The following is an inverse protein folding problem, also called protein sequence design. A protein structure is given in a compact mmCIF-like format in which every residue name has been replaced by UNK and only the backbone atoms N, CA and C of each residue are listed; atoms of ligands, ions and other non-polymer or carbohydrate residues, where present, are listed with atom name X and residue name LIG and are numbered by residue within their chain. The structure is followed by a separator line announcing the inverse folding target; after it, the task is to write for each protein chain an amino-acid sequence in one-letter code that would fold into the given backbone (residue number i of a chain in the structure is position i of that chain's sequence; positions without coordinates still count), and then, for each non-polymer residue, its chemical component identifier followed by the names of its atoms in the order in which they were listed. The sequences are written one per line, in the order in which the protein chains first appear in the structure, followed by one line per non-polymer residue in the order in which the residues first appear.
data_IF_331268490188
#
_entry.id   IF_331268490188
#
_cell.length_a   1.000
_cell.length_b   1.000
_cell.length_c   1.000
_cell.angle_alpha   90.00
_cell.angle_beta   90.00
_cell.angle_gamma   90.00
#
_symmetry.space_group_name_H-M   'P 1'
#
loop_
_entity.id
_entity.type
_entity.pdbx_description
1 polymer ?
#
# COMPACT_ATOMS: atom_id res chain seq x y z
N UNK A 1 -3.82 -11.15 -40.18
CA UNK A 1 -3.32 -10.77 -39.27
C UNK A 1 -2.21 -10.37 -38.96
N UNK A 2 -2.63 -8.89 -38.29
CA UNK A 2 -1.54 -8.11 -38.21
C UNK A 2 -0.56 -8.41 -36.66
N UNK A 3 0.68 -8.30 -37.53
CA UNK A 3 1.93 -8.69 -36.42
C UNK A 3 1.76 -7.24 -34.88
N UNK A 4 0.77 -7.52 -33.95
CA UNK A 4 1.23 -6.69 -32.58
C UNK A 4 2.41 -7.03 -32.89
N UNK A 5 3.15 -5.72 -33.01
CA UNK A 5 4.75 -5.33 -32.51
C UNK A 5 4.52 -5.53 -31.09
N UNK A 6 4.76 -6.29 -30.52
CA UNK A 6 5.00 -6.64 -29.18
C UNK A 6 5.71 -5.00 -28.55
N UNK A 7 4.63 -4.26 -27.83
CA UNK A 7 5.63 -2.55 -27.07
C UNK A 7 6.89 -3.23 -26.51
N UNK A 8 7.75 -2.90 -26.09
CA UNK A 8 8.13 -2.93 -25.14
C UNK A 8 7.92 -2.27 -24.48
N UNK A 9 7.91 -2.86 -22.99
CA UNK A 9 7.42 -2.21 -21.51
C UNK A 9 7.87 -0.93 -21.36
N UNK A 10 7.01 0.12 -21.16
CA UNK A 10 7.24 1.77 -20.59
C UNK A 10 8.13 1.49 -19.30
N UNK A 11 9.51 2.10 -19.82
CA UNK A 11 10.07 2.38 -18.71
C UNK A 11 9.40 3.15 -17.16
N UNK A 12 9.88 2.78 -16.02
CA UNK A 12 9.15 3.17 -14.96
C UNK A 12 8.98 4.55 -14.43
N UNK A 13 9.88 5.68 -14.97
CA UNK A 13 9.97 7.32 -14.63
C UNK A 13 9.10 7.42 -15.78
N UNK A 14 9.71 6.56 -17.19
CA UNK A 14 7.92 7.04 -18.00
C UNK A 14 7.18 7.23 -17.54
N UNK A 15 6.80 5.83 -17.28
CA UNK A 15 5.39 5.42 -16.78
C UNK A 15 5.23 6.34 -15.61
N UNK A 16 5.52 6.76 -14.35
CA UNK A 16 4.89 7.74 -13.48
C UNK A 16 4.62 9.07 -14.07
N UNK A 17 5.67 9.55 -15.27
CA UNK A 17 4.85 10.80 -15.32
C UNK A 17 4.17 11.03 -16.45
N UNK A 18 3.39 9.89 -16.66
CA UNK A 18 1.98 9.73 -17.62
C UNK A 18 1.31 8.51 -17.55
N UNK A 19 0.82 8.31 -16.16
CA UNK A 19 0.33 7.07 -15.86
C UNK A 19 -0.89 6.84 -16.46
N UNK A 20 -0.99 6.03 -17.72
CA UNK A 20 -2.41 5.91 -18.61
C UNK A 20 -3.00 4.84 -18.22
N UNK A 21 -4.42 5.13 -17.77
CA UNK A 21 -5.10 4.13 -17.15
C UNK A 21 -6.22 3.76 -18.68
N UNK A 22 -5.51 2.62 -19.00
CA UNK A 22 -5.92 2.01 -20.53
C UNK A 22 -6.34 0.83 -20.45
N UNK A 23 -6.95 0.08 -21.32
CA UNK A 23 -8.11 -0.85 -21.34
C UNK A 23 -7.08 -2.11 -22.38
N UNK A 24 -5.71 -2.00 -21.95
CA UNK A 24 -4.81 -2.68 -22.15
C UNK A 24 -4.77 -4.18 -20.91
N UNK A 25 -4.66 -5.55 -21.45
CA UNK A 25 -4.68 -6.32 -20.55
C UNK A 25 -3.19 -5.84 -19.54
N UNK A 26 -3.28 -6.42 -18.00
CA UNK A 26 -2.37 -6.55 -17.34
C UNK A 26 -1.02 -7.16 -17.98
N UNK A 27 0.05 -6.66 -18.00
CA UNK A 27 1.13 -7.28 -18.39
C UNK A 27 1.55 -8.51 -17.03
N UNK A 28 2.12 -9.73 -17.99
CA UNK A 28 1.92 -10.82 -16.76
C UNK A 28 3.39 -11.12 -16.21
N UNK A 29 3.30 -10.97 -15.12
CA UNK A 29 4.04 -10.90 -14.39
C UNK A 29 4.76 -12.40 -13.50
N UNK A 30 6.03 -12.74 -13.55
CA UNK A 30 6.15 -13.75 -13.17
C UNK A 30 6.89 -13.48 -11.91
N UNK A 31 6.70 -14.62 -10.57
CA UNK A 31 7.54 -15.15 -9.08
C UNK A 31 8.28 -14.37 -9.37
N UNK A 32 9.78 -14.44 -9.96
CA UNK A 32 11.20 -13.77 -10.01
C UNK A 32 10.60 -12.26 -10.12
N UNK A 33 10.76 -11.78 -11.00
CA UNK A 33 10.51 -10.50 -11.36
C UNK A 33 9.47 -10.09 -10.08
N UNK A 34 8.62 -10.44 -9.76
CA UNK A 34 8.10 -9.89 -8.58
C UNK A 34 8.59 -9.44 -7.43
N UNK A 35 9.45 -11.12 -7.29
CA UNK A 35 9.72 -11.13 -5.47
C UNK A 35 11.27 -10.02 -5.56
N UNK A 36 11.63 -9.20 -7.22
CA UNK A 36 12.38 -8.25 -7.18
C UNK A 36 11.88 -6.98 -6.54
N UNK A 37 10.56 -6.92 -7.26
CA UNK A 37 9.81 -5.82 -6.78
C UNK A 37 9.72 -5.61 -5.45
N UNK A 38 9.36 -6.78 -4.78
CA UNK A 38 9.02 -6.89 -3.24
C UNK A 38 10.21 -6.44 -2.51
N UNK A 39 11.47 -7.04 -3.01
CA UNK A 39 12.71 -7.04 -2.25
C UNK A 39 13.18 -4.93 -2.65
N UNK A 40 13.33 -4.63 -4.02
CA UNK A 40 13.06 -3.04 -4.20
C UNK A 40 12.27 -1.98 -3.31
N UNK A 41 11.26 -2.67 -2.56
CA UNK A 41 9.92 -1.92 -2.13
C UNK A 41 10.78 -2.06 -0.69
N UNK A 42 11.00 -3.25 0.35
CA UNK A 42 11.64 -3.44 1.29
C UNK A 42 12.64 -2.49 1.60
N UNK A 43 13.69 -2.64 0.11
CA UNK A 43 14.92 -1.50 0.19
C UNK A 43 14.21 -0.44 0.53
N UNK A 44 13.52 0.14 -0.09
CA UNK A 44 12.90 1.85 0.10
C UNK A 44 12.65 1.86 1.22
N UNK A 45 11.76 1.16 1.86
CA UNK A 45 11.04 1.16 3.26
C UNK A 45 12.09 0.83 4.60
N UNK A 46 12.98 0.11 4.08
CA UNK A 46 14.16 0.16 4.83
C UNK A 46 14.57 1.24 5.20
N UNK A 47 15.62 2.12 3.59
CA UNK A 47 15.89 3.36 3.86
C UNK A 47 15.13 4.47 4.46
N UNK A 48 13.98 4.69 4.08
CA UNK A 48 12.90 5.49 4.46
C UNK A 48 12.60 5.70 5.80
N UNK A 49 12.68 4.13 6.34
CA UNK A 49 12.27 4.53 8.23
C UNK A 49 13.49 4.79 8.72
N UNK A 50 14.90 4.14 8.66
CA UNK A 50 16.12 4.78 8.79
C UNK A 50 16.12 6.39 8.61
N UNK A 51 15.65 6.70 7.43
CA UNK A 51 15.76 8.69 7.66
C UNK A 51 14.44 9.01 8.57
N UNK A 52 13.44 8.49 8.62
CA UNK A 52 12.33 8.74 9.80
C UNK A 52 12.98 8.81 11.10
N UNK A 53 13.61 7.85 11.35
CA UNK A 53 14.45 8.11 13.02
C UNK A 53 15.43 8.83 13.04
N UNK A 54 16.04 8.90 11.54
CA UNK A 54 17.16 10.08 12.14
C UNK A 54 16.67 11.14 12.40
N UNK A 55 15.31 11.67 11.49
CA UNK A 55 14.54 13.20 11.13
C UNK A 55 14.07 13.47 12.87
N UNK A 56 13.20 12.01 13.32
CA UNK A 56 12.55 12.11 14.67
C UNK A 56 13.63 12.50 15.80
N UNK A 57 14.76 11.98 15.65
CA UNK A 57 16.06 12.44 16.56
C UNK A 57 16.60 13.89 16.28
N UNK A 58 16.79 14.56 15.11
CA UNK A 58 17.03 15.50 14.58
C UNK A 58 16.19 16.72 14.63
N UNK A 59 15.06 16.80 14.84
CA UNK A 59 14.26 17.88 15.25
C UNK A 59 13.36 17.20 16.50
N UNK A 60 13.30 16.11 17.13
CA UNK A 60 13.05 16.09 18.52
C UNK A 60 11.34 15.99 18.40
N UNK A 61 11.13 15.38 17.34
CA UNK A 61 9.55 15.07 16.86
C UNK A 61 9.10 13.91 17.87
N UNK A 62 7.84 14.16 18.85
CA UNK A 62 7.47 12.91 19.69
C UNK A 62 6.07 12.17 18.74
N UNK A 63 6.46 11.29 18.23
CA UNK A 63 5.79 9.61 17.92
C UNK A 63 5.04 9.27 19.22
N UNK A 64 3.71 9.55 19.27
CA UNK A 64 3.49 8.86 20.60
C UNK A 64 3.98 7.56 20.84
N UNK A 65 3.61 6.91 21.99
CA UNK A 65 3.68 5.54 22.53
C UNK A 65 2.24 4.76 22.09
N UNK A 66 1.45 5.60 22.35
CA UNK A 66 0.23 5.36 21.59
C UNK A 66 -0.21 4.72 20.33
N UNK A 67 0.42 5.46 19.50
CA UNK A 67 0.25 5.87 18.24
C UNK A 67 0.02 4.10 17.99
N UNK A 68 -0.91 3.87 16.34
CA UNK A 68 -1.04 2.83 16.00
C UNK A 68 -0.17 1.72 15.87
N UNK A 69 0.81 2.27 15.05
CA UNK A 69 1.92 2.04 14.56
C UNK A 69 2.57 0.98 15.83
N UNK A 70 2.69 1.94 16.92
CA UNK A 70 3.56 1.10 18.22
C UNK A 70 2.97 0.33 18.91
N UNK A 71 1.58 0.67 18.33
CA UNK A 71 0.67 -0.53 19.24
C UNK A 71 0.25 -1.59 18.01
N UNK A 72 0.74 -1.92 17.30
CA UNK A 72 0.79 -2.98 16.54
C UNK A 72 2.26 -3.83 16.83
N UNK A 73 2.88 -3.01 16.67
CA UNK A 73 4.12 -3.46 17.03
C UNK A 73 4.33 -3.93 18.65
N UNK A 74 4.07 -3.45 19.35
CA UNK A 74 4.21 -4.23 21.00
C UNK A 74 3.15 -4.85 21.06
N UNK A 75 1.77 -5.21 20.33
CA UNK A 75 0.99 -6.38 20.49
C UNK A 75 0.34 -7.48 20.11
N UNK A 76 1.70 -8.45 19.95
CA UNK A 76 1.43 -9.44 19.34
C UNK A 76 0.11 -9.96 19.74
N UNK A 77 -0.46 -10.27 18.84
CA UNK A 77 -2.07 -10.71 19.38
C UNK A 77 -2.81 -11.17 17.67
N UNK A 78 -3.59 -12.28 17.76
CA UNK A 78 -4.51 -12.77 16.42
C UNK A 78 -5.25 -11.56 15.92
N UNK A 79 -5.82 -10.55 16.46
CA UNK A 79 -6.96 -9.47 16.51
C UNK A 79 -5.46 -8.46 15.51
N UNK A 80 -4.46 -8.30 16.30
CA UNK A 80 -3.30 -7.41 15.13
C UNK A 80 -2.91 -8.36 13.83
N UNK A 81 -2.80 -9.52 13.91
CA UNK A 81 -2.50 -10.20 12.86
C UNK A 81 -3.48 -10.11 11.67
N UNK A 82 -5.31 -10.26 12.13
CA UNK A 82 -6.22 -10.12 11.53
C UNK A 82 -6.03 -8.67 10.80
N UNK A 83 -5.75 -7.45 11.62
CA UNK A 83 -5.41 -6.01 10.87
C UNK A 83 -4.41 -6.11 9.60
N UNK A 84 -3.21 -6.78 9.88
CA UNK A 84 -2.29 -6.63 9.37
C UNK A 84 -2.65 -8.24 8.00
N UNK A 85 -3.21 -8.86 7.96
CA UNK A 85 -4.01 -9.59 6.96
C UNK A 85 -5.40 -8.61 6.23
N UNK A 86 -6.12 -8.07 7.18
CA UNK A 86 -7.53 -7.68 6.48
C UNK A 86 -7.24 -5.94 5.63
N UNK A 87 -6.06 -5.28 6.33
CA UNK A 87 -5.78 -3.81 6.13
C UNK A 87 -5.53 -3.86 4.79
N UNK A 88 -4.40 -4.60 4.20
CA UNK A 88 -3.44 -4.25 2.90
C UNK A 88 -4.51 -4.56 1.69
N UNK A 89 -5.58 -5.84 1.85
CA UNK A 89 -6.90 -5.85 1.10
C UNK A 89 -7.65 -4.69 0.66
N UNK A 90 -8.02 -4.55 2.31
CA UNK A 90 -9.00 -3.42 2.00
C UNK A 90 -8.37 -1.97 1.10
N UNK A 91 -6.60 -1.68 1.54
CA UNK A 91 -6.68 -0.44 0.97
C UNK A 91 -6.09 -0.67 -0.37
N UNK A 92 -5.83 -1.52 -0.81
CA UNK A 92 -6.07 -2.06 -2.09
C UNK A 92 -7.30 -1.67 -3.11
N UNK A 93 -8.21 -2.87 -1.95
CA UNK A 93 -9.44 -2.14 -3.16
C UNK A 93 -10.07 -0.87 -2.87
N UNK A 94 -9.61 -0.66 -1.95
CA UNK A 94 -10.36 1.20 -1.79
C UNK A 94 -9.36 1.87 -2.85
N UNK A 95 -7.49 1.97 -2.57
CA UNK A 95 -7.29 3.15 -3.70
C UNK A 95 -6.57 2.71 -4.61
N UNK A 96 -6.94 1.26 -5.12
CA UNK A 96 -6.43 0.83 -6.52
C UNK A 96 -7.26 -0.11 -7.33
N UNK A 97 -8.01 -0.73 -7.02
CA UNK A 97 -9.36 -1.47 -7.77
C UNK A 97 -10.04 -0.18 -8.49
N UNK A 98 -9.90 0.62 -8.49
CA UNK A 98 -10.50 1.74 -9.15
C UNK A 98 -9.19 2.32 -10.49
N UNK A 99 -8.35 2.08 -10.20
CA UNK A 99 -7.14 2.27 -11.63
C UNK A 99 -7.04 0.92 -12.41
N UNK A 100 -7.72 1.46 -13.06
CA UNK A 100 -8.71 0.53 -14.10
C UNK A 100 -9.26 0.95 -14.98
N UNK A 101 -9.14 0.39 -16.22
CA UNK A 101 -10.67 0.91 -17.30
C UNK A 101 -11.35 -0.30 -16.93
N UNK A 102 -11.15 -1.56 -17.20
CA UNK A 102 -12.37 -2.74 -16.73
C UNK A 102 -13.07 -2.30 -15.96
N UNK A 103 -14.82 -2.62 -16.21
CA UNK A 103 -15.78 -1.88 -15.30
C UNK A 103 -16.02 -2.44 -14.21
N UNK A 104 -15.87 -3.82 -14.05
CA UNK A 104 -16.15 -4.63 -12.56
C UNK A 104 -14.93 -3.94 -11.65
N UNK A 105 -13.56 -3.41 -12.12
CA UNK A 105 -12.69 -3.37 -11.25
C UNK A 105 -12.85 -1.55 -10.64
N UNK A 106 -13.53 -0.65 -11.82
CA UNK A 106 -13.98 0.27 -11.39
C UNK A 106 -15.20 0.64 -10.54
N UNK A 107 -15.94 -0.19 -10.40
CA UNK A 107 -17.08 0.06 -9.62
C UNK A 107 -16.81 -0.72 -8.36
N UNK A 108 -16.74 -1.93 -8.06
CA UNK A 108 -15.66 -2.33 -6.80
C UNK A 108 -14.92 -1.13 -6.30
N UNK A 109 -13.94 -0.55 -7.05
CA UNK A 109 -13.16 0.21 -6.23
C UNK A 109 -14.05 1.55 -5.75
N UNK A 110 -14.94 2.11 -6.31
CA UNK A 110 -15.16 3.05 -6.22
C UNK A 110 -16.32 3.00 -4.72
N UNK A 111 -17.07 1.71 -4.72
CA UNK A 111 -17.43 1.38 -3.67
C UNK A 111 -16.63 1.51 -2.14
N UNK A 112 -15.60 0.95 -2.37
CA UNK A 112 -14.57 0.43 -1.65
C UNK A 112 -13.68 2.18 -1.16
N UNK A 113 -13.71 2.87 -2.30
CA UNK A 113 -12.82 3.97 -2.24
C UNK A 113 -13.96 5.13 -1.61
N UNK A 114 -14.82 4.71 -1.68
CA UNK A 114 -15.86 6.02 -0.85
C UNK A 114 -16.54 5.62 0.83
N UNK A 115 -16.30 3.84 0.98
CA UNK A 115 -16.18 3.68 2.39
C UNK A 115 -15.03 3.66 2.98
N UNK A 116 -13.84 3.69 2.41
CA UNK A 116 -12.94 3.86 2.71
C UNK A 116 -12.58 5.73 3.22
N UNK A 117 -12.95 6.29 2.53
CA UNK A 117 -12.92 7.83 2.63
C UNK A 117 -13.58 8.53 3.86
N UNK A 118 -15.08 7.90 4.01
CA UNK A 118 -16.00 8.20 4.70
C UNK A 118 -15.53 7.92 6.35
N UNK A 119 -15.16 6.59 6.06
CA UNK A 119 -14.46 5.84 7.86
C UNK A 119 -13.35 6.92 7.88
N UNK A 120 -12.51 6.98 7.14
CA UNK A 120 -11.29 8.02 7.31
C UNK A 120 -11.43 9.25 7.99
N UNK A 121 -12.45 10.08 7.30
CA UNK A 121 -13.27 11.57 7.92
C UNK A 121 -13.45 11.35 9.15
N UNK A 122 -14.91 10.59 9.32
CA UNK A 122 -15.50 10.50 10.04
C UNK A 122 -14.57 10.32 11.46
N UNK A 123 -13.89 9.01 11.39
CA UNK A 123 -13.05 9.16 12.73
C UNK A 123 -12.02 10.12 12.88
N UNK A 124 -11.67 10.63 11.95
CA UNK A 124 -10.99 12.09 12.11
C UNK A 124 -11.66 13.10 12.90
N UNK A 125 -13.05 13.57 12.32
CA UNK A 125 -13.70 14.59 12.68
C UNK A 125 -14.22 13.65 14.17
N UNK A 126 -14.90 12.78 14.74
CA UNK A 126 -15.69 12.37 15.55
C UNK A 126 -14.63 11.88 17.11
N UNK A 127 -13.76 11.26 16.78
CA UNK A 127 -12.94 10.52 17.47
C UNK A 127 -11.34 11.38 17.88
N UNK A 128 -11.38 12.21 18.40
CA UNK A 128 -9.95 12.54 19.59
C UNK A 128 -9.52 11.45 20.26
N UNK A 129 -9.93 10.35 20.39
CA UNK A 129 -9.56 9.76 21.69
C UNK A 129 -9.20 8.34 20.95
N UNK A 130 -8.40 7.97 22.16
CA UNK A 130 -7.26 7.04 21.78
C UNK A 130 -7.76 5.69 21.32
N UNK A 131 -7.86 5.00 20.31
CA UNK A 131 -7.58 3.50 19.88
C UNK A 131 -8.46 2.33 20.57
N UNK A 132 -9.81 2.66 20.67
CA UNK A 132 -10.50 1.78 20.51
C UNK A 132 -11.35 1.38 19.16
N UNK A 133 -10.29 0.75 18.47
CA UNK A 133 -9.97 -0.24 18.58
C UNK A 133 -11.14 -2.05 17.99
N UNK A 134 -10.44 -1.96 16.97
CA UNK A 134 -11.83 -2.83 15.92
C UNK A 134 -12.81 -2.64 15.54
N UNK A 135 -13.97 -2.07 16.88
CA UNK A 135 -15.41 -1.77 16.72
C UNK A 135 -15.43 -0.86 15.24
N UNK A 136 -14.94 -0.01 14.94
CA UNK A 136 -14.87 0.72 13.40
C UNK A 136 -14.28 0.15 12.40
N UNK A 137 -13.93 -0.86 12.16
CA UNK A 137 -13.45 -1.94 10.95
C UNK A 137 -15.13 -2.25 11.09
N UNK A 138 -15.80 -2.22 11.63
CA UNK A 138 -17.17 -3.31 11.29
C UNK A 138 -18.45 -1.46 10.73
N UNK A 139 -18.00 -0.39 11.47
CA UNK A 139 -18.39 0.50 10.52
C UNK A 139 -18.73 0.62 8.75
N UNK A 140 -17.52 -0.16 8.74
CA UNK A 140 -17.30 0.21 7.46
C UNK A 140 -18.17 -0.23 6.49
N UNK A 141 -19.04 -1.47 7.16
CA UNK A 141 -19.88 -2.61 6.36
C UNK A 141 -21.26 -1.56 6.01
N UNK A 142 -21.72 -0.27 6.89
CA UNK A 142 -22.85 0.13 7.01
C UNK A 142 -22.44 1.73 5.69
N UNK A 143 -21.23 2.06 5.62
CA UNK A 143 -20.75 2.72 4.73
C UNK A 143 -20.60 1.95 3.11
N UNK A 144 -20.29 1.12 3.35
CA UNK A 144 -20.01 -0.45 1.83
C UNK A 144 -21.57 -0.46 1.47
N UNK A 145 -22.44 -0.62 2.20
CA UNK A 145 -23.93 -1.17 1.57
C UNK A 145 -24.31 0.32 0.67
N UNK A 146 -24.24 1.45 1.19
CA UNK A 146 -24.42 2.68 0.29
C UNK A 146 -23.77 3.10 -0.90
N UNK A 147 -22.51 2.98 -0.57
CA UNK A 147 -21.44 2.98 -1.65
C UNK A 147 -21.53 1.76 -2.56
N UNK A 148 -21.85 0.91 -2.11
CA UNK A 148 -22.18 -0.46 -3.74
C UNK A 148 -23.41 0.02 -4.11
N UNK A 149 -24.09 0.22 -3.37
CA UNK A 149 -25.61 0.85 -4.01
C UNK A 149 -25.48 1.92 -4.94
N UNK A 150 -24.63 3.72 -4.51
CA UNK A 150 -24.24 3.99 -5.57
C UNK A 150 -23.63 3.44 -6.69
N UNK A 151 -22.59 2.97 -6.19
CA UNK A 151 -21.40 2.60 -7.80
C UNK A 151 -22.27 1.42 -8.27
N UNK A 152 -23.27 0.50 -8.21
CA UNK A 152 -24.54 -0.27 -8.79
C UNK A 152 -24.97 0.95 -9.72
N UNK A 153 -25.78 1.68 -9.13
CA UNK A 153 -26.74 2.48 -9.43
C UNK A 153 -25.80 3.72 -10.88
N UNK A 154 -24.55 4.12 -10.63
CA UNK A 154 -23.60 4.42 -11.37
C UNK A 154 -23.24 3.57 -12.38
N UNK A 155 -22.92 2.42 -11.90
CA UNK A 155 -22.90 1.17 -13.35
C UNK A 155 -24.07 1.19 -14.36
N UNK A 156 -25.11 1.20 -13.72
CA UNK A 156 -26.53 1.12 -14.42
C UNK A 156 -26.82 1.98 -15.73
N UNK A 157 -26.42 3.27 -14.83
CA UNK A 157 -27.55 4.90 -15.63
C UNK A 157 -25.95 5.62 -16.13
N UNK A 158 -24.74 5.14 -15.65
CA UNK A 158 -23.66 6.33 -15.98
C UNK A 158 -22.29 5.59 -16.30
N UNK A 159 -22.19 4.69 -17.15
CA UNK A 159 -21.13 3.54 -17.17
C UNK A 159 -19.86 4.61 -18.19
N UNK A 160 -20.81 4.83 -19.01
CA UNK A 160 -19.37 5.23 -20.58
C UNK A 160 -19.50 6.91 -19.73
N UNK A 161 -20.10 7.96 -19.16
CA UNK A 161 -19.13 9.19 -18.94
C UNK A 161 -18.22 8.15 -17.32
N UNK A 162 -18.34 7.83 -17.06
CA UNK A 162 -17.37 7.26 -15.69
C UNK A 162 -16.18 6.69 -15.91
N UNK A 163 -16.32 5.45 -17.27
CA UNK A 163 -15.47 5.19 -17.71
C UNK A 163 -14.85 6.10 -18.30
N UNK A 164 -15.37 6.64 -19.29
CA UNK A 164 -14.38 8.38 -20.17
C UNK A 164 -13.83 9.16 -19.20
N UNK A 165 -14.65 9.29 -17.90
CA UNK A 165 -14.16 10.30 -16.80
C UNK A 165 -12.40 9.67 -16.34
N UNK A 166 -12.64 8.48 -16.49
CA UNK A 166 -10.92 8.14 -15.64
C UNK A 166 -10.41 7.69 -16.78
N UNK A 167 -10.50 7.68 -18.16
CA UNK A 167 -9.72 7.65 -19.85
C UNK A 167 -9.09 9.30 -19.32
N UNK A 168 -9.87 9.88 -19.26
CA UNK A 168 -9.58 10.81 -19.82
C UNK A 168 -8.54 11.89 -18.57
N UNK A 169 -9.01 11.41 -17.50
CA UNK A 169 -8.46 11.65 -16.12
C UNK A 169 -7.22 10.76 -15.32
N UNK A 170 -6.81 9.64 -15.90
CA UNK A 170 -6.19 8.88 -15.16
C UNK A 170 -5.16 9.39 -14.54
N UNK A 171 -4.58 10.46 -15.39
CA UNK A 171 -3.33 10.90 -14.78
C UNK A 171 -3.52 11.13 -13.00
N UNK A 172 -4.43 12.31 -13.18
CA UNK A 172 -4.89 12.63 -11.82
C UNK A 172 -5.68 11.93 -10.85
N UNK A 173 -6.42 10.84 -11.16
CA UNK A 173 -7.02 9.75 -10.26
C UNK A 173 -5.71 9.05 -9.88
N UNK A 174 -4.89 8.69 -10.59
CA UNK A 174 -3.41 7.87 -10.55
C UNK A 174 -2.74 8.52 -9.06
N UNK A 175 -2.52 9.92 -9.47
CA UNK A 175 -1.59 10.78 -8.42
C UNK A 175 -2.54 11.59 -6.61
N UNK A 176 -3.97 11.35 -6.89
CA UNK A 176 -5.16 11.39 -6.07
C UNK A 176 -5.43 10.67 -5.00
N UNK A 177 -4.93 9.09 -5.97
CA UNK A 177 -4.70 8.03 -4.97
C UNK A 177 -3.97 7.79 -4.19
N UNK A 178 -2.84 8.24 -5.27
CA UNK A 178 -0.97 8.10 -4.22
C UNK A 178 -1.32 8.67 -3.28
N UNK A 179 -2.20 9.80 -3.07
CA UNK A 179 -1.85 11.16 -2.25
C UNK A 179 -2.39 11.07 -0.99
N UNK A 180 -3.94 10.16 -1.18
CA UNK A 180 -4.47 9.66 -0.11
C UNK A 180 -4.41 9.19 0.22
N UNK A 181 -3.65 7.59 -0.08
CA UNK A 181 -2.98 7.02 0.65
C UNK A 181 -1.62 7.38 1.57
N UNK A 182 -0.71 7.86 1.26
CA UNK A 182 0.05 8.51 1.65
C UNK A 182 -0.24 9.28 3.22
N UNK A 183 -2.05 10.50 2.51
CA UNK A 183 -1.75 11.11 4.05
C UNK A 183 -2.61 10.05 5.03
N UNK A 184 -3.47 8.86 4.44
CA UNK A 184 -4.17 8.05 5.51
C UNK A 184 -3.11 7.64 6.33
N UNK A 185 -1.84 7.15 6.10
CA UNK A 185 -1.17 6.75 6.51
C UNK A 185 0.51 7.79 7.55
N UNK A 186 -0.20 9.75 7.13
CA UNK A 186 0.41 10.09 7.91
C UNK A 186 -0.45 10.16 9.47
N UNK A 187 -1.75 9.52 9.62
CA UNK A 187 -2.37 9.49 10.42
C UNK A 187 -1.69 8.65 11.78
N UNK A 188 -0.97 7.11 10.71
CA UNK A 188 -0.51 6.67 11.76
C UNK A 188 0.40 6.79 12.68
N UNK A 189 1.45 8.12 12.28
CA UNK A 189 2.82 8.55 13.24
C UNK A 189 1.94 9.61 14.39
N UNK A 190 0.75 10.42 14.45
CA UNK A 190 0.63 11.39 15.19
C UNK A 190 -1.28 10.28 15.71
N UNK A 191 -1.32 11.22 17.02
CA UNK A 191 -3.04 11.29 17.23
C UNK A 191 -3.85 12.37 16.81
N UNK A 192 -2.99 13.00 16.07
CA UNK A 192 -4.00 14.28 15.37
C UNK A 192 -2.77 14.81 13.83
N UNK A 193 -3.69 15.43 13.41
CA UNK A 193 -2.87 16.50 12.26
C UNK A 193 -1.80 17.28 12.52
N UNK A 194 -0.50 16.48 12.65
CA UNK A 194 1.18 16.77 12.95
C UNK A 194 1.59 16.99 11.52
N UNK A 195 2.09 18.42 10.76
CA UNK A 195 2.64 18.52 9.25
C UNK A 195 3.76 17.64 9.17
N UNK A 196 4.38 17.68 10.36
CA UNK A 196 6.16 16.41 10.28
C UNK A 196 5.10 15.60 9.65
N UNK A 197 3.97 14.77 10.37
CA UNK A 197 3.83 12.99 10.20
C UNK A 197 3.26 12.96 8.81
N UNK A 198 3.15 13.94 7.56
CA UNK A 198 3.67 13.55 5.97
C UNK A 198 4.66 13.84 5.85
N UNK A 199 5.24 14.18 6.83
CA UNK A 199 7.32 13.91 6.36
C UNK A 199 7.44 12.39 6.41
N UNK A 200 7.08 11.77 7.61
CA UNK A 200 7.47 10.69 8.17
C UNK A 200 6.87 9.62 7.04
N UNK A 201 5.00 10.05 6.69
CA UNK A 201 4.71 9.47 5.79
C UNK A 201 5.67 9.31 3.99
N UNK A 202 6.56 10.14 3.49
CA UNK A 202 7.05 10.04 2.63
C UNK A 202 7.34 8.45 1.87
N UNK A 203 7.93 7.50 2.94
CA UNK A 203 8.03 5.93 2.52
C UNK A 203 6.94 5.48 2.00
N UNK A 204 5.58 6.03 3.16
CA UNK A 204 4.53 4.88 2.36
C UNK A 204 3.46 5.66 1.65
N UNK A 205 4.14 7.01 1.04
CA UNK A 205 3.74 7.38 -0.30
C UNK A 205 4.19 7.07 -1.81
N UNK A 206 5.59 6.66 -1.30
CA UNK A 206 6.26 6.18 -2.63
C UNK A 206 6.05 4.69 -2.26
N UNK A 207 5.56 3.86 -1.64
CA UNK A 207 4.95 2.96 -1.50
C UNK A 207 3.72 2.43 -2.36
N UNK A 208 3.36 3.35 -1.45
CA UNK A 208 1.94 4.17 -2.25
C UNK A 208 1.83 4.31 -4.00
N UNK A 209 2.62 4.76 -4.29
CA UNK A 209 3.27 5.32 -6.04
C UNK A 209 3.47 3.70 -6.36
N UNK A 210 4.33 3.30 -5.83
CA UNK A 210 5.03 2.01 -6.41
C UNK A 210 3.87 1.08 -6.71
N UNK A 211 2.93 0.66 -5.35
CA UNK A 211 1.35 -0.18 -5.60
C UNK A 211 0.69 0.02 -6.63
N UNK A 212 0.52 1.36 -6.63
CA UNK A 212 -0.35 1.90 -7.91
C UNK A 212 0.34 1.32 -9.41
N UNK A 213 1.59 1.84 -9.25
CA UNK A 213 2.31 1.00 -10.89
C UNK A 213 2.19 -0.21 -10.96
N UNK A 214 2.22 -0.82 -9.89
CA UNK A 214 1.91 -2.42 -9.82
C UNK A 214 0.29 -2.97 -10.68
N UNK A 215 -0.25 -2.08 -9.64
CA UNK A 215 -1.73 -2.24 -10.45
C UNK A 215 -2.15 -1.85 -11.62
N UNK A 216 -1.65 -0.62 -11.83
CA UNK A 216 -1.60 -0.29 -13.36
C UNK A 216 -1.38 -1.56 -14.64
N UNK A 217 0.38 -1.98 -14.13
CA UNK A 217 0.98 -2.57 -15.45
C UNK A 217 0.50 -4.01 -14.52
N UNK A 218 0.34 -4.44 -13.73
CA UNK A 218 0.50 -6.29 -13.70
C UNK A 218 -1.07 -6.62 -12.77
N UNK A 219 -2.04 -5.45 -12.77
CA UNK A 219 -3.17 -6.00 -12.10
C UNK A 219 -3.34 -6.19 -10.41
N UNK A 220 -4.67 -6.21 -10.43
CA UNK A 220 -4.69 -5.88 -8.74
C UNK A 220 -3.83 -6.86 -7.82
N UNK A 221 -4.00 -8.13 -7.89
CA UNK A 221 -3.40 -9.33 -7.64
C UNK A 221 -2.36 -9.47 -6.72
N UNK A 222 -1.42 -8.52 -8.07
CA UNK A 222 0.06 -8.69 -7.71
C UNK A 222 0.08 -7.18 -6.76
N UNK A 223 -0.44 -6.15 -6.58
CA UNK A 223 -0.56 -5.26 -5.80
C UNK A 223 -1.02 -5.49 -4.17
N UNK A 224 -1.78 -6.48 -4.39
CA UNK A 224 -2.49 -6.88 -3.34
C UNK A 224 -1.21 -7.91 -2.25
N UNK A 225 -0.69 -8.92 -3.30
CA UNK A 225 0.59 -10.09 -2.78
C UNK A 225 1.66 -8.84 -2.41
N UNK A 226 2.25 -7.73 -3.47
CA UNK A 226 3.00 -7.26 -2.82
C UNK A 226 2.67 -6.17 -1.49
N UNK A 227 1.86 -5.75 -1.37
CA UNK A 227 1.22 -5.25 -0.13
C UNK A 227 1.33 -5.91 1.20
N UNK A 228 0.96 -7.13 0.98
CA UNK A 228 0.96 -8.47 1.95
C UNK A 228 2.36 -8.67 2.55
N UNK A 229 3.16 -9.41 1.33
CA UNK A 229 4.70 -9.50 1.53
C UNK A 229 5.50 -8.72 2.11
N UNK A 230 5.11 -7.31 1.90
CA UNK A 230 5.95 -5.96 3.02
C UNK A 230 5.56 -5.92 4.56
N UNK A 231 4.23 -6.09 4.69
CA UNK A 231 3.58 -5.94 5.86
C UNK A 231 4.08 -6.94 6.45
N UNK A 232 3.64 -8.35 5.83
CA UNK A 232 3.83 -9.57 7.03
C UNK A 232 5.34 -9.57 7.11
N UNK A 233 5.94 -9.17 6.23
CA UNK A 233 7.12 -9.77 7.07
C UNK A 233 7.88 -8.92 7.80
N UNK A 234 7.54 -7.47 7.59
CA UNK A 234 7.90 -6.25 8.84
C UNK A 234 7.27 -6.82 9.84
N UNK A 235 6.01 -6.62 10.30
CA UNK A 235 5.08 -6.85 11.45
C UNK A 235 5.31 -8.10 12.50
N UNK A 236 5.19 -9.40 11.32
CA UNK A 236 5.62 -10.91 12.18
C UNK A 236 7.20 -10.92 12.43
N UNK A 237 8.00 -10.63 11.38
CA UNK A 237 9.32 -10.53 12.11
C UNK A 237 9.67 -9.44 13.20
N UNK A 238 9.11 -8.14 13.58
CA UNK A 238 8.96 -7.80 15.06
C UNK A 238 8.45 -8.37 16.18
N UNK A 239 7.25 -9.24 15.64
CA UNK A 239 6.70 -10.07 16.55
C UNK A 239 7.48 -11.24 17.36
N UNK A 240 7.51 -11.95 16.12
CA UNK A 240 8.87 -13.60 16.33
C UNK A 240 9.70 -12.65 17.18
N UNK A 241 10.44 -11.81 17.22
CA UNK A 241 11.85 -11.10 17.42
C UNK A 241 11.49 -11.18 18.87
N UNK A 242 9.92 -10.45 19.07
CA UNK A 242 9.53 -10.08 20.34
C UNK A 242 9.20 -11.05 21.45
N UNK A 243 8.68 -11.95 21.09
CA UNK A 243 7.59 -13.34 21.85
C UNK A 243 8.76 -14.47 21.89
N UNK A 244 10.03 -14.62 21.11
CA UNK A 244 10.56 -15.35 21.59
C UNK A 244 12.03 -15.25 22.72
N UNK A 245 11.86 -16.12 23.80
CA UNK A 245 12.25 -15.78 24.93
C UNK A 245 14.11 -15.59 24.73
N UNK A 246 14.73 -14.88 25.06
CA UNK A 246 15.77 -14.12 24.79
C UNK A 246 17.31 -14.77 25.28
N UNK A 247 17.96 -15.06 24.55
CA UNK A 247 19.06 -15.27 24.40
C UNK A 247 18.79 -17.07 24.57
N UNK A 248 17.83 -17.67 23.89
CA UNK A 248 17.85 -18.60 22.93
C UNK A 248 17.87 -19.63 22.24
N UNK A 249 18.35 -20.73 21.75
CA UNK A 249 18.64 -21.19 20.35
C UNK A 249 17.74 -20.76 19.24
N UNK A 250 16.36 -20.80 19.61
CA UNK A 250 14.89 -20.44 18.55
C UNK A 250 15.29 -18.69 18.56
N UNK A 251 15.99 -17.76 19.19
CA UNK A 251 16.05 -16.66 19.03
C UNK A 251 17.28 -16.54 18.07
N UNK A 252 18.21 -17.03 18.48
CA UNK A 252 19.72 -16.71 17.38
C UNK A 252 19.10 -17.68 16.00
N UNK A 253 19.02 -18.86 15.96
CA UNK A 253 18.36 -19.20 14.99
C UNK A 253 17.26 -18.13 13.93
N UNK A 254 16.50 -17.44 14.24
CA UNK A 254 15.74 -16.67 13.70
C UNK A 254 16.40 -15.59 13.16
N UNK A 255 17.38 -15.05 14.01
CA UNK A 255 18.23 -13.80 13.74
C UNK A 255 18.55 -14.06 12.45
N UNK A 256 19.45 -14.96 12.56
CA UNK A 256 20.38 -15.87 11.34
C UNK A 256 19.52 -15.82 10.34
N UNK A 257 18.00 -16.45 10.43
CA UNK A 257 17.75 -16.55 9.17
C UNK A 257 16.85 -14.90 8.62
N UNK A 258 16.70 -14.03 9.45
CA UNK A 258 16.20 -12.75 9.15
C UNK A 258 17.60 -12.29 8.58
N UNK A 259 18.59 -12.45 8.93
CA UNK A 259 20.01 -11.42 8.63
C UNK A 259 19.72 -12.23 7.18
N UNK A 260 19.89 -13.67 6.78
CA UNK A 260 19.71 -14.09 5.43
C UNK A 260 18.77 -13.60 4.49
N UNK A 261 17.28 -13.21 5.13
CA UNK A 261 16.71 -12.81 4.26
C UNK A 261 16.76 -11.07 3.88
N UNK A 262 17.64 -10.56 4.83
CA UNK A 262 17.48 -8.91 4.93
C UNK A 262 18.86 -9.22 3.91
N UNK A 263 19.96 -9.72 3.60
CA UNK A 263 21.27 -9.59 2.88
C UNK A 263 20.69 -10.34 1.63
N UNK A 264 19.61 -11.21 1.01
CA UNK A 264 18.83 -11.44 -0.49
C UNK A 264 18.09 -10.11 -0.46
N UNK A 265 16.95 -9.53 0.29
CA UNK A 265 16.42 -8.50 0.18
C UNK A 265 17.56 -7.61 -0.73
N UNK A 266 18.14 -6.95 0.30
CA UNK A 266 19.25 -6.21 -0.05
C UNK A 266 20.05 -6.41 -1.43
N UNK A 267 20.65 -7.84 -1.94
CA UNK A 267 21.64 -8.34 -2.72
C UNK A 267 20.10 -7.94 -4.26
N UNK A 268 19.46 -8.55 -4.05
CA UNK A 268 18.05 -8.75 -4.71
C UNK A 268 17.02 -7.61 -5.28
N UNK A 269 17.30 -6.55 -4.31
CA UNK A 269 16.81 -5.47 -4.22
C UNK A 269 17.84 -4.55 -5.46
N UNK A 270 18.91 -4.61 -4.70
CA UNK A 270 19.65 -4.09 -5.73
C UNK A 270 19.76 -4.32 -6.96
N UNK A 271 19.42 -5.50 -7.90
CA UNK A 271 19.54 -5.94 -8.84
C UNK A 271 18.15 -5.65 -9.57
N UNK A 272 17.33 -5.67 -8.80
CA UNK A 272 16.08 -4.97 -9.40
C UNK A 272 16.12 -3.59 -9.27
N UNK A 273 16.76 -2.49 -8.86
CA UNK A 273 16.67 -1.48 -8.94
C UNK A 273 17.84 -0.98 -10.27
N UNK A 274 18.83 -1.66 -10.51
CA UNK A 274 19.52 -1.60 -11.84
C UNK A 274 18.86 -2.02 -12.65
N UNK A 275 17.72 -2.96 -13.12
CA UNK A 275 16.94 -3.78 -13.87
C UNK A 275 15.77 -2.71 -14.43
N UNK A 276 15.40 -1.66 -13.07
CA UNK A 276 14.21 -0.67 -13.07
C UNK A 276 15.26 0.18 -14.13
N UNK A 277 16.04 0.85 -13.51
CA UNK A 277 17.30 1.81 -13.90
C UNK A 277 17.51 1.37 -15.61
N UNK A 278 17.97 0.28 -15.72
CA UNK A 278 18.39 -0.03 -17.37
C UNK A 278 16.53 -0.09 -18.10
N UNK A 279 15.48 -0.05 -17.84
CA UNK A 279 14.37 -0.19 -18.12
C UNK A 279 14.56 -1.70 -18.99
N UNK A 280 14.72 -2.86 -17.95
CA UNK A 280 15.11 -4.57 -18.65
C UNK A 280 13.32 -4.73 -18.05
N UNK A 281 12.89 -4.03 -17.23
CA UNK A 281 11.78 -4.65 -16.63
C UNK A 281 10.73 -4.23 -16.91
#
# INVERSE_FOLDING_TARGET
MNDARVEKPMPLLRFLRRPALNERAPEPLTLWPWLGWVCLLLLIGFAGGALDGALIRLFGWTVPPNSFQNYLLAHASWKAAAIVVVAPLLEELGFRAMLSTALKPVFVGLAFFFTYTYVLLHLNLMHRLPAYGIAHYFDVFWVLIPACLASLLLYRYAREPVVKLFCDHGVAIFWVSCILFGAAHAAVYSNHLAWWAFILAIPQFLLGVLLASMRVRFGLRWSIATHYAIDSLVVYGVWLYLVVARDSVVQHGLMLAYLGIGAFVVVYGLVALVRVARGRW
#
